data_IF_974024867468
#
_entry.id   IF_974024867468
#
_cell.length_a   1.000
_cell.length_b   1.000
_cell.length_c   1.000
_cell.angle_alpha   90.00
_cell.angle_beta   90.00
_cell.angle_gamma   90.00
#
_symmetry.space_group_name_H-M   'P 1'
#
loop_
_entity.id
_entity.type
_entity.pdbx_description
1 polymer ?
#
# COMPACT_ATOMS: atom_id res chain seq x y z
N UNK A 1 2.26 -16.39 -14.01
CA UNK A 1 2.15 -15.13 -13.41
C UNK A 1 1.87 -14.23 -14.07
N UNK A 2 1.01 -13.12 -14.03
CA UNK A 2 1.40 -12.03 -15.01
C UNK A 2 2.30 -10.93 -14.44
N UNK A 3 3.03 -10.24 -14.78
CA UNK A 3 4.54 -9.45 -14.22
C UNK A 3 3.98 -8.15 -14.59
N UNK A 4 3.10 -7.45 -14.73
CA UNK A 4 2.26 -6.88 -14.81
C UNK A 4 2.25 -5.73 -13.24
N UNK A 5 2.38 -4.61 -13.68
CA UNK A 5 2.58 -2.86 -12.50
C UNK A 5 1.19 -2.96 -12.57
N UNK A 6 0.39 -2.49 -11.57
CA UNK A 6 -0.66 -1.70 -11.64
C UNK A 6 -0.56 -0.49 -10.84
N UNK A 7 -1.03 0.72 -11.20
CA UNK A 7 -0.53 2.43 -10.12
C UNK A 7 -1.77 2.60 -10.54
N UNK A 8 -2.12 2.66 -8.79
CA UNK A 8 -3.41 3.51 -8.62
C UNK A 8 -2.91 4.63 -7.50
N UNK A 9 -3.75 5.89 -8.14
CA UNK A 9 -3.45 7.26 -7.58
C UNK A 9 -4.65 7.38 -6.78
N UNK A 10 -4.46 8.08 -5.30
CA UNK A 10 -5.36 8.67 -4.57
C UNK A 10 -4.90 9.19 -3.70
N UNK A 11 -5.93 9.88 -2.62
CA UNK A 11 -5.74 10.75 -1.54
C UNK A 11 -4.83 9.39 -0.13
N UNK A 12 -4.50 10.07 0.65
CA UNK A 12 -4.19 9.34 2.40
C UNK A 12 -5.26 8.34 2.68
N UNK A 13 -6.33 8.74 2.67
CA UNK A 13 -6.97 7.88 3.57
C UNK A 13 -7.69 6.83 2.77
N UNK A 14 -8.09 7.01 1.23
CA UNK A 14 -8.25 5.61 0.44
C UNK A 14 -6.88 4.72 0.45
N UNK A 15 -5.55 5.34 0.20
CA UNK A 15 -4.92 4.71 -0.08
C UNK A 15 -4.40 3.45 1.29
N UNK A 16 -4.45 3.64 2.31
CA UNK A 16 -4.70 3.54 3.53
C UNK A 16 -6.15 2.16 3.86
N UNK A 17 -6.79 2.52 3.35
CA UNK A 17 -8.01 1.87 3.40
C UNK A 17 -7.84 0.99 2.61
N UNK A 18 -7.17 0.66 1.46
CA UNK A 18 -6.81 0.26 0.06
C UNK A 18 -5.49 -1.27 0.99
N UNK A 19 -4.57 -0.84 1.67
CA UNK A 19 -3.92 -1.09 2.04
C UNK A 19 -4.27 -2.08 3.12
N UNK A 20 -5.23 -1.37 3.91
CA UNK A 20 -5.62 -2.25 5.22
C UNK A 20 -6.81 -3.93 4.42
N UNK A 21 -7.51 -3.14 3.77
CA UNK A 21 -8.58 -4.32 2.81
C UNK A 21 -7.41 -5.60 2.32
N UNK A 22 -6.67 -4.99 1.45
CA UNK A 22 -5.49 -5.98 1.07
C UNK A 22 -4.67 -6.79 1.94
N UNK A 23 -4.39 -6.21 3.18
CA UNK A 23 -3.53 -7.06 3.95
C UNK A 23 -4.61 -8.11 5.14
N UNK A 24 -6.23 -7.83 5.21
CA UNK A 24 -7.26 -8.32 5.86
C UNK A 24 -6.97 -8.12 7.52
N UNK A 25 -6.26 -6.72 7.69
CA UNK A 25 -6.72 -6.46 9.01
C UNK A 25 -7.55 -5.23 8.80
N UNK A 26 -7.31 -4.74 10.30
CA UNK A 26 -8.84 -3.99 10.30
C UNK A 26 -8.10 -2.21 9.88
N UNK A 27 -9.30 -1.81 10.30
CA UNK A 27 -8.89 -0.19 9.82
C UNK A 27 -8.51 0.85 10.77
N UNK A 28 -7.98 0.09 11.65
CA UNK A 28 -6.81 0.65 12.74
C UNK A 28 -5.92 0.89 12.55
N UNK A 29 -4.99 0.73 11.13
CA UNK A 29 -3.79 1.13 10.54
C UNK A 29 -3.37 2.61 10.17
N UNK A 30 -4.73 3.22 9.97
CA UNK A 30 -5.01 4.24 8.95
C UNK A 30 -4.63 5.39 10.30
N UNK A 31 -5.32 5.26 11.53
CA UNK A 31 -4.25 5.83 12.19
C UNK A 31 -3.07 5.73 13.05
N UNK A 32 -2.66 4.84 12.75
CA UNK A 32 -1.07 4.51 13.41
C UNK A 32 -0.19 4.30 12.17
N UNK A 33 -0.31 4.90 11.33
CA UNK A 33 0.43 4.87 10.00
C UNK A 33 0.63 6.47 9.42
N UNK A 34 1.78 6.97 9.18
CA UNK A 34 2.21 7.97 8.49
C UNK A 34 2.70 7.69 6.68
N UNK A 35 1.77 8.44 5.71
CA UNK A 35 1.78 8.60 4.46
C UNK A 35 1.99 10.35 3.86
N UNK A 36 2.93 10.67 2.95
CA UNK A 36 3.64 11.50 2.89
C UNK A 36 2.84 12.18 1.74
N UNK A 37 2.81 13.50 1.40
CA UNK A 37 2.72 13.62 0.17
C UNK A 37 3.94 13.13 -1.13
N UNK A 38 3.15 12.82 -1.97
CA UNK A 38 4.21 12.37 -2.77
C UNK A 38 4.88 11.46 -2.90
N UNK A 39 4.26 10.34 -1.85
CA UNK A 39 5.00 9.33 -1.34
C UNK A 39 4.03 7.82 -2.27
N UNK A 40 4.68 6.58 -2.35
CA UNK A 40 4.38 5.61 -2.96
C UNK A 40 4.10 4.39 -1.93
N UNK A 41 3.37 3.26 -1.75
CA UNK A 41 3.50 2.42 -1.60
C UNK A 41 3.37 1.08 -2.15
N UNK A 42 3.83 -0.03 -2.10
CA UNK A 42 3.93 -1.59 -2.77
C UNK A 42 3.36 -2.54 -1.87
N UNK A 43 2.11 -3.31 -2.68
CA UNK A 43 1.55 -4.45 -2.38
C UNK A 43 1.98 -5.57 -3.02
N UNK A 44 2.75 -6.51 -3.46
CA UNK A 44 2.87 -7.72 -3.67
C UNK A 44 2.19 -8.67 -3.84
N UNK A 45 1.63 -9.23 -4.26
CA UNK A 45 0.81 -10.20 -4.67
C UNK A 45 1.25 -11.96 -5.40
N UNK A 46 1.54 -12.45 -4.21
CA UNK A 46 2.43 -13.74 -4.71
C UNK A 46 1.68 -15.19 -4.28
N UNK A 47 1.51 -15.95 -4.62
CA UNK A 47 0.35 -17.27 -5.14
C UNK A 47 -1.35 -16.71 -3.80
N UNK A 48 -1.42 -15.12 -3.95
CA UNK A 48 -2.36 -15.19 -3.08
C UNK A 48 -2.51 -14.00 -1.98
N UNK A 49 -1.03 -14.52 -1.15
CA UNK A 49 -0.51 -13.80 -0.44
C UNK A 49 -0.56 -12.62 -0.39
N UNK A 50 -0.96 -10.93 -0.43
CA UNK A 50 -0.77 -9.85 -0.41
C UNK A 50 0.50 -9.48 0.69
N UNK A 51 1.49 -8.76 0.05
CA UNK A 51 2.61 -8.55 1.52
C UNK A 51 2.83 -6.95 1.44
N UNK A 52 2.73 -6.05 2.01
CA UNK A 52 3.01 -4.75 1.71
C UNK A 52 4.66 -4.45 1.95
N UNK A 53 5.47 -4.31 0.74
CA UNK A 53 6.82 -4.94 0.27
C UNK A 53 7.46 -3.42 0.77
N UNK A 54 6.60 -2.04 0.26
CA UNK A 54 7.24 -0.72 0.76
C UNK A 54 6.28 0.10 1.42
N UNK A 55 6.52 0.82 1.89
CA UNK A 55 5.48 1.59 3.04
C UNK A 55 6.01 3.22 2.48
N UNK A 56 5.24 4.15 2.75
CA UNK A 56 5.90 5.50 2.38
C UNK A 56 7.02 5.82 1.90
N UNK A 57 7.06 5.76 0.85
CA UNK A 57 8.62 6.32 0.09
C UNK A 57 8.36 7.22 -0.65
N UNK A 58 9.60 8.18 -0.45
CA UNK A 58 9.36 9.09 -0.79
C UNK A 58 11.05 9.68 -1.65
N UNK A 59 11.78 8.62 -1.30
CA UNK A 59 13.16 8.64 -2.11
C UNK A 59 13.80 7.03 -1.88
N UNK A 60 13.75 6.61 -3.35
CA UNK A 60 15.13 5.51 -3.21
C UNK A 60 16.35 5.49 -2.74
N UNK A 61 17.13 5.11 -1.51
CA UNK A 61 18.09 4.76 -1.28
C UNK A 61 18.76 3.84 -2.13
#
# INVERSE_FOLDING_TARGET
>A
ISTEHVLIVAHVSPIKAAIAWALGVGDEIGWRTRLDTASYSQIRMDKGLPTLTKFNITHET
#
